data_IF_622219100481
#
_entry.id   IF_622219100481
#
_cell.length_a   1.000
_cell.length_b   1.000
_cell.length_c   1.000
_cell.angle_alpha   90.00
_cell.angle_beta   90.00
_cell.angle_gamma   90.00
#
_symmetry.space_group_name_H-M   'P 1'
#
loop_
_entity.id
_entity.type
_entity.pdbx_description
1 polymer ?
#
# COMPACT_ATOMS: atom_id res chain seq x y z
N UNK A 1 -44.83 41.82 -31.07
CA UNK A 1 -45.02 40.46 -30.72
C UNK A 1 -43.22 39.57 -30.06
N UNK A 2 -42.65 39.74 -28.98
CA UNK A 2 -41.05 39.92 -28.85
C UNK A 2 -40.79 38.30 -28.66
N UNK A 3 -39.67 37.60 -30.03
CA UNK A 3 -39.13 36.54 -29.65
C UNK A 3 -38.12 36.64 -29.19
N UNK A 4 -38.00 36.13 -27.87
CA UNK A 4 -36.87 36.01 -26.99
C UNK A 4 -35.79 34.67 -27.16
N UNK A 5 -34.87 34.89 -28.13
CA UNK A 5 -33.96 33.85 -28.35
C UNK A 5 -33.52 33.54 -27.08
N UNK A 6 -33.61 32.25 -26.32
CA UNK A 6 -32.64 31.56 -25.40
C UNK A 6 -31.30 30.93 -25.79
N UNK A 7 -30.10 31.95 -25.62
CA UNK A 7 -29.07 31.08 -25.87
C UNK A 7 -28.58 30.44 -24.52
N UNK A 8 -28.42 29.21 -24.62
CA UNK A 8 -28.28 28.30 -23.48
C UNK A 8 -26.35 28.31 -23.39
N UNK A 9 -25.90 28.85 -22.91
CA UNK A 9 -24.31 29.25 -22.09
C UNK A 9 -24.25 27.59 -21.60
N UNK A 10 -23.46 26.73 -21.84
CA UNK A 10 -22.64 25.89 -21.71
C UNK A 10 -21.71 26.19 -20.84
N UNK A 11 -21.28 26.28 -19.66
CA UNK A 11 -19.69 26.31 -19.10
C UNK A 11 -19.88 24.76 -19.25
N UNK A 12 -18.56 24.87 -19.93
CA UNK A 12 -18.04 23.21 -19.51
C UNK A 12 -16.85 23.65 -18.91
N UNK A 13 -16.90 22.74 -17.70
CA UNK A 13 -16.29 23.10 -16.39
C UNK A 13 -15.26 21.43 -17.04
N UNK A 14 -13.96 22.24 -17.41
CA UNK A 14 -12.84 21.42 -17.65
C UNK A 14 -11.99 20.76 -15.96
N UNK A 15 -12.94 19.93 -15.60
CA UNK A 15 -11.79 18.99 -14.41
C UNK A 15 -10.89 18.80 -15.05
N UNK A 16 -9.48 19.37 -14.58
CA UNK A 16 -8.34 19.12 -14.75
C UNK A 16 -8.42 17.80 -13.80
N UNK A 17 -7.58 16.80 -14.63
CA UNK A 17 -7.56 15.21 -14.43
C UNK A 17 -5.52 15.89 -13.76
N UNK A 18 -5.51 15.79 -12.22
CA UNK A 18 -4.49 15.72 -11.73
C UNK A 18 -3.33 14.46 -12.02
N UNK A 19 -2.48 14.23 -12.48
CA UNK A 19 -1.88 13.30 -13.27
C UNK A 19 -1.19 12.86 -11.73
N UNK A 20 -0.72 11.53 -11.99
CA UNK A 20 -0.42 10.44 -11.08
C UNK A 20 1.50 11.35 -10.73
N UNK A 21 1.68 12.21 -9.67
CA UNK A 21 3.00 12.50 -9.37
C UNK A 21 3.85 11.17 -8.35
N UNK A 22 4.96 10.49 -9.40
CA UNK A 22 6.03 9.71 -8.85
C UNK A 22 7.01 10.57 -8.46
N UNK A 23 7.33 10.22 -6.57
CA UNK A 23 8.80 10.53 -6.13
C UNK A 23 9.27 9.55 -5.54
N UNK A 24 10.66 9.73 -5.52
CA UNK A 24 11.79 8.90 -4.98
C UNK A 24 13.05 9.70 -4.41
N UNK A 25 13.62 8.95 -3.53
CA UNK A 25 15.26 10.51 -3.36
C UNK A 25 16.19 9.27 -3.54
N UNK A 26 17.12 9.86 -4.66
CA UNK A 26 18.18 9.26 -4.79
C UNK A 26 19.37 9.55 -4.63
N UNK A 27 19.58 10.62 -3.77
CA UNK A 27 20.85 11.27 -3.00
C UNK A 27 20.62 12.24 -1.70
N UNK A 28 21.73 13.11 -1.03
CA UNK A 28 21.44 13.96 -0.44
C UNK A 28 22.67 15.11 -0.78
N UNK A 29 22.76 16.40 -1.05
CA UNK A 29 23.56 17.36 -0.85
C UNK A 29 23.34 17.93 -0.13
N UNK A 30 24.33 17.90 1.39
CA UNK A 30 24.20 18.68 2.59
C UNK A 30 22.58 18.63 3.15
N UNK A 31 22.26 19.93 3.42
CA UNK A 31 20.98 20.35 3.71
C UNK A 31 19.68 19.51 2.63
N UNK A 32 19.94 19.48 1.26
CA UNK A 32 19.10 19.41 0.58
C UNK A 32 19.10 17.82 -0.19
N UNK A 33 18.21 17.32 -0.71
CA UNK A 33 17.66 15.83 -1.31
C UNK A 33 17.85 15.82 -2.44
N UNK A 34 18.14 15.31 -2.94
CA UNK A 34 17.86 14.85 -4.41
C UNK A 34 16.86 14.17 -4.74
N UNK A 35 15.78 14.62 -5.33
CA UNK A 35 14.71 13.27 -5.63
C UNK A 35 14.28 13.65 -7.01
N UNK A 36 13.71 12.10 -7.25
CA UNK A 36 13.32 12.08 -8.56
C UNK A 36 11.75 12.53 -8.24
N UNK A 37 11.22 13.35 -9.40
CA UNK A 37 9.93 13.87 -9.16
C UNK A 37 9.09 13.41 -10.51
N UNK A 38 8.74 12.46 -11.07
CA UNK A 38 8.01 12.22 -12.48
C UNK A 38 9.46 12.07 -13.23
N UNK A 39 9.89 10.92 -13.10
CA UNK A 39 11.58 10.52 -13.75
C UNK A 39 12.15 11.46 -13.71
N UNK A 40 12.51 12.69 -13.77
CA UNK A 40 13.07 13.97 -13.58
C UNK A 40 13.64 13.93 -11.97
N UNK A 41 15.27 14.18 -12.14
CA UNK A 41 16.04 14.50 -11.03
C UNK A 41 16.04 15.94 -10.52
N UNK A 42 15.67 16.68 -9.31
CA UNK A 42 15.06 17.70 -9.13
C UNK A 42 16.13 17.86 -7.23
N UNK A 43 17.04 18.74 -7.20
CA UNK A 43 17.39 18.92 -5.82
C UNK A 43 16.09 20.15 -5.42
N UNK A 44 16.22 19.54 -3.94
CA UNK A 44 15.17 20.29 -3.31
C UNK A 44 15.90 20.26 -1.65
N UNK A 45 15.81 21.86 -1.08
CA UNK A 45 16.06 21.91 0.19
C UNK A 45 15.11 22.13 0.91
N UNK A 46 15.58 21.68 2.56
CA UNK A 46 14.57 21.45 3.53
C UNK A 46 13.97 22.76 3.76
N UNK A 47 12.45 22.62 3.62
CA UNK A 47 11.49 23.75 3.44
C UNK A 47 10.82 24.11 2.19
N UNK A 48 11.96 23.46 1.39
CA UNK A 48 11.26 24.04 -0.36
C UNK A 48 10.02 23.10 -0.94
N UNK A 49 9.03 23.95 -1.73
CA UNK A 49 8.16 22.85 -2.37
C UNK A 49 8.82 23.19 -3.83
N UNK A 50 8.87 21.68 -4.76
CA UNK A 50 8.90 21.80 -6.03
C UNK A 50 7.44 20.76 -6.74
N UNK A 51 7.27 21.89 -7.56
CA UNK A 51 6.27 20.55 -8.43
C UNK A 51 5.23 19.79 -7.35
N UNK A 52 4.50 20.41 -6.00
CA UNK A 52 3.51 20.03 -5.03
C UNK A 52 4.20 18.98 -4.30
N UNK A 53 5.55 18.65 -4.43
CA UNK A 53 6.56 18.31 -3.14
C UNK A 53 6.89 19.59 -2.36
N UNK A 54 6.41 19.09 -1.25
CA UNK A 54 7.14 20.23 0.21
C UNK A 54 8.37 19.03 1.13
N UNK A 55 9.57 19.24 0.58
CA UNK A 55 10.30 18.52 1.56
C UNK A 55 10.40 19.38 3.22
N UNK A 56 9.95 18.51 4.42
CA UNK A 56 9.58 18.84 5.38
C UNK A 56 11.01 18.44 6.33
N UNK A 57 11.77 17.76 5.85
CA UNK A 57 12.92 17.37 6.66
C UNK A 57 13.84 16.30 5.90
N UNK A 58 15.36 16.14 5.78
CA UNK A 58 16.22 15.43 5.43
C UNK A 58 17.00 14.96 6.80
N UNK A 59 17.35 13.89 6.24
CA UNK A 59 17.92 13.27 7.26
C UNK A 59 19.40 12.20 6.13
N UNK A 60 20.25 11.32 6.62
CA UNK A 60 21.31 10.66 6.35
C UNK A 60 20.98 9.81 5.58
N UNK A 61 19.60 8.85 5.87
CA UNK A 61 19.17 7.96 4.60
C UNK A 61 17.97 8.13 4.46
N UNK A 62 17.34 9.32 4.57
CA UNK A 62 15.76 9.46 4.21
C UNK A 62 15.37 10.95 3.69
N UNK A 63 14.28 11.41 3.68
CA UNK A 63 13.63 12.31 3.10
C UNK A 63 11.86 12.30 3.92
N UNK A 64 11.43 13.31 4.58
CA UNK A 64 10.09 13.61 4.74
C UNK A 64 9.77 14.69 3.92
N UNK A 65 9.02 14.07 2.97
CA UNK A 65 7.86 14.96 1.76
C UNK A 65 6.42 15.30 2.46
N UNK A 66 6.28 16.03 2.08
CA UNK A 66 4.53 16.80 2.18
C UNK A 66 4.37 16.98 0.69
N UNK A 67 3.25 15.82 0.38
CA UNK A 67 2.15 16.21 -1.08
C UNK A 67 0.32 16.24 -0.96
N UNK A 68 0.13 17.03 -0.83
CA UNK A 68 -1.28 17.29 -1.17
C UNK A 68 -1.94 17.04 0.55
N UNK A 69 -0.80 17.55 1.85
CA UNK A 69 -1.41 17.69 2.45
C UNK A 69 -0.95 16.10 3.37
N UNK A 70 -0.33 15.29 2.98
CA UNK A 70 0.29 13.90 3.29
C UNK A 70 1.68 13.91 3.38
N UNK A 71 2.62 13.44 4.63
CA UNK A 71 3.68 13.33 4.32
C UNK A 71 3.91 11.66 4.28
N UNK A 72 5.03 12.03 3.91
CA UNK A 72 5.76 10.68 3.42
C UNK A 72 7.05 10.68 3.75
N UNK A 73 7.89 9.25 3.94
CA UNK A 73 9.26 9.27 4.17
C UNK A 73 9.84 8.40 2.62
N UNK A 74 10.54 8.97 2.65
CA UNK A 74 11.26 8.33 1.04
C UNK A 74 12.57 7.93 2.09
N UNK A 75 12.63 6.68 1.82
CA UNK A 75 14.52 5.84 1.74
C UNK A 75 15.06 6.51 0.51
N UNK A 76 16.35 6.61 0.99
CA UNK A 76 17.57 6.70 0.05
C UNK A 76 17.74 5.22 -0.61
N UNK A 77 17.37 5.40 -1.99
CA UNK A 77 17.29 4.20 -2.69
C UNK A 77 15.91 3.52 -2.81
N UNK A 78 15.25 3.80 -1.85
CA UNK A 78 14.20 3.14 -1.74
C UNK A 78 12.78 3.02 -2.65
N UNK A 79 11.61 2.10 -2.85
CA UNK A 79 10.85 2.61 -3.69
C UNK A 79 9.98 3.66 -4.06
N UNK A 80 10.07 4.35 -5.18
CA UNK A 80 8.93 5.09 -5.73
C UNK A 80 8.00 5.03 -4.83
N UNK A 81 7.21 5.92 -4.60
CA UNK A 81 6.07 6.84 -3.74
C UNK A 81 5.16 7.28 -5.04
N UNK A 82 3.99 6.70 -5.43
CA UNK A 82 2.97 7.31 -6.18
C UNK A 82 1.99 7.92 -5.31
N UNK A 83 2.04 9.69 -5.23
CA UNK A 83 1.44 10.85 -4.52
C UNK A 83 0.83 11.35 -5.39
N UNK A 84 0.45 11.18 -6.84
CA UNK A 84 -0.76 11.72 -7.15
C UNK A 84 -1.74 10.79 -7.24
N UNK A 85 -2.91 10.59 -6.58
CA UNK A 85 -4.53 9.97 -6.13
C UNK A 85 -4.63 9.96 -5.11
N UNK A 86 -6.38 10.43 -5.32
CA UNK A 86 -6.75 10.78 -4.11
C UNK A 86 -6.60 8.40 -3.91
N UNK A 87 -6.23 8.09 -2.82
CA UNK A 87 -5.82 6.77 -2.28
C UNK A 87 -6.36 5.82 -3.71
N UNK A 88 -4.94 5.83 -4.24
CA UNK A 88 -5.41 5.27 -5.66
C UNK A 88 -6.48 4.26 -5.52
N UNK A 89 -7.69 4.28 -6.15
CA UNK A 89 -8.54 3.32 -6.21
C UNK A 89 -8.50 2.56 -7.00
N UNK A 90 -7.81 1.41 -6.63
CA UNK A 90 -7.23 -0.25 -7.41
C UNK A 90 -6.59 -0.33 -8.23
N UNK A 91 -6.22 0.45 -8.70
CA UNK A 91 -6.20 0.84 -10.53
C UNK A 91 -4.47 -0.62 -10.85
N UNK A 92 -3.56 -0.20 -9.14
CA UNK A 92 -2.37 -0.86 -9.68
C UNK A 92 -2.86 -2.09 -10.00
N UNK A 93 -1.48 -2.56 -10.67
CA UNK A 93 -1.51 -3.95 -11.29
C UNK A 93 -0.57 -5.33 -10.88
N UNK A 94 0.87 -4.19 -9.96
CA UNK A 94 2.01 -4.95 -10.17
C UNK A 94 2.15 -4.31 -8.44
N UNK A 95 3.06 -5.34 -7.62
CA UNK A 95 3.44 -4.99 -6.18
C UNK A 95 4.91 -5.34 -6.62
N UNK A 96 5.94 -4.70 -6.41
CA UNK A 96 7.23 -5.35 -6.30
C UNK A 96 7.92 -5.11 -4.59
N UNK A 97 8.60 -6.09 -4.24
CA UNK A 97 8.77 -6.42 -2.45
C UNK A 97 10.49 -6.58 -2.58
N UNK A 98 10.74 -6.20 -1.90
CA UNK A 98 12.34 -6.43 -1.93
C UNK A 98 12.05 -7.58 -0.37
N UNK A 99 13.22 -8.25 -0.76
CA UNK A 99 13.78 -9.41 0.43
C UNK A 99 14.55 -8.33 1.97
N UNK A 100 13.59 -8.69 2.67
CA UNK A 100 14.13 -7.87 4.38
C UNK A 100 14.99 -9.03 4.84
N UNK A 101 14.95 -8.64 6.20
CA UNK A 101 15.60 -9.25 7.40
C UNK A 101 15.19 -10.73 7.06
N UNK A 102 16.33 -11.61 7.58
CA UNK A 102 16.06 -13.35 7.30
C UNK A 102 15.82 -14.01 6.14
N UNK A 103 15.37 -13.19 5.00
CA UNK A 103 15.01 -13.74 3.50
C UNK A 103 13.04 -14.02 3.33
N UNK A 104 12.67 -12.89 4.30
CA UNK A 104 11.60 -12.72 3.98
C UNK A 104 11.57 -11.64 3.41
N UNK A 105 9.93 -11.73 2.48
CA UNK A 105 9.45 -10.59 1.90
C UNK A 105 8.59 -9.29 2.79
N UNK A 106 8.70 -8.62 3.13
CA UNK A 106 8.23 -7.73 4.25
C UNK A 106 7.39 -5.94 3.60
N UNK A 107 5.78 -6.03 3.72
CA UNK A 107 5.36 -5.07 2.79
C UNK A 107 4.61 -4.20 4.03
N UNK A 108 4.05 -2.99 3.47
CA UNK A 108 3.24 -2.32 4.66
C UNK A 108 1.65 -2.29 3.52
N UNK A 109 0.69 -2.14 4.16
CA UNK A 109 -0.73 -2.06 3.70
C UNK A 109 -1.71 -2.08 4.20
N UNK A 110 -3.08 -2.52 3.68
CA UNK A 110 -4.38 -1.89 5.01
C UNK A 110 -5.05 -3.27 4.89
N UNK A 111 -5.92 -3.26 5.65
CA UNK A 111 -6.83 -4.25 5.56
C UNK A 111 -8.25 -3.58 6.28
N UNK A 112 -9.22 -3.73 5.45
CA UNK A 112 -10.61 -2.84 4.95
C UNK A 112 -10.71 -0.42 5.97
N UNK A 113 -9.23 -0.80 5.36
CA UNK A 113 -8.55 0.71 5.11
C UNK A 113 -7.90 1.21 6.54
N UNK A 114 -7.25 0.22 7.45
CA UNK A 114 -6.96 -0.08 8.70
C UNK A 114 -5.39 -0.14 8.38
N UNK A 115 -4.30 0.62 8.37
CA UNK A 115 -2.66 -0.03 7.83
C UNK A 115 -2.41 -0.76 9.07
N UNK A 116 -1.95 -2.15 8.29
CA UNK A 116 -0.99 -3.51 8.76
C UNK A 116 0.31 -3.77 8.02
N UNK A 117 1.41 -4.14 8.96
CA UNK A 117 2.26 -4.84 8.23
C UNK A 117 2.51 -6.46 7.98
N UNK A 118 2.68 -6.62 6.57
CA UNK A 118 2.67 -7.94 6.02
C UNK A 118 3.70 -8.41 5.81
N UNK A 119 4.26 -10.00 5.96
CA UNK A 119 5.15 -10.89 5.24
C UNK A 119 4.21 -12.14 4.48
N UNK A 120 5.15 -11.77 3.02
CA UNK A 120 4.60 -12.81 2.50
C UNK A 120 4.82 -14.45 3.14
N UNK A 121 3.64 -15.19 2.94
CA UNK A 121 3.88 -16.27 3.32
C UNK A 121 2.96 -17.61 2.67
N UNK A 122 4.07 -18.22 1.70
CA UNK A 122 3.33 -18.62 0.47
C UNK A 122 2.82 -20.09 0.75
N UNK A 123 3.23 -20.62 2.34
CA UNK A 123 3.18 -21.73 2.85
C UNK A 123 1.62 -21.45 3.53
N UNK A 124 1.04 -20.45 3.70
CA UNK A 124 0.07 -20.10 4.30
C UNK A 124 -1.34 -20.53 3.61
N UNK A 125 -2.31 -21.19 3.68
CA UNK A 125 -3.52 -21.08 2.79
C UNK A 125 -4.84 -19.77 2.64
N UNK A 126 -4.71 -18.99 3.90
CA UNK A 126 -5.12 -17.74 4.21
C UNK A 126 -4.55 -16.89 4.64
N UNK A 127 -4.86 -15.56 3.93
CA UNK A 127 -4.11 -14.05 5.06
C UNK A 127 -4.45 -14.89 6.42
N UNK A 128 -3.76 -14.71 7.81
CA UNK A 128 -3.60 -14.91 8.68
C UNK A 128 -2.92 -14.14 10.05
N UNK A 129 -3.94 -13.71 10.81
CA UNK A 129 -3.72 -12.65 11.91
C UNK A 129 -3.91 -13.08 13.24
N UNK A 130 -3.59 -12.37 14.17
CA UNK A 130 -3.66 -12.70 15.53
C UNK A 130 -5.44 -12.30 16.12
N UNK A 131 -5.64 -12.71 16.98
CA UNK A 131 -6.69 -12.66 17.69
C UNK A 131 -6.70 -10.89 17.85
N UNK A 132 -5.50 -10.27 18.68
CA UNK A 132 -5.40 -9.00 19.05
C UNK A 132 -5.30 -8.30 17.67
N UNK A 133 -4.86 -8.37 16.70
CA UNK A 133 -4.73 -7.61 15.56
C UNK A 133 -6.37 -7.82 14.76
N UNK A 134 -7.08 -8.42 14.76
CA UNK A 134 -8.38 -8.84 14.43
C UNK A 134 -9.32 -7.52 15.22
N UNK A 135 -9.42 -7.65 16.42
CA UNK A 135 -9.74 -6.51 17.72
C UNK A 135 -9.32 -5.62 16.98
N UNK A 136 -8.14 -5.22 17.13
CA UNK A 136 -7.60 -3.50 16.33
C UNK A 136 -7.92 -3.28 14.92
N UNK A 137 -8.36 -3.95 14.03
CA UNK A 137 -8.99 -4.20 13.02
C UNK A 137 -10.40 -3.91 12.76
N UNK A 138 -10.89 -4.53 14.11
CA UNK A 138 -12.76 -4.32 14.21
C UNK A 138 -13.45 -5.44 13.87
N UNK A 139 -12.34 -6.17 13.07
CA UNK A 139 -13.30 -7.62 13.22
C UNK A 139 -14.47 -8.30 13.51
N UNK A 140 -15.38 -8.68 12.96
CA UNK A 140 -16.43 -9.44 13.98
C UNK A 140 -16.40 -11.06 14.14
N UNK A 141 -15.88 -11.24 15.16
CA UNK A 141 -15.53 -12.69 15.25
C UNK A 141 -16.93 -13.38 15.50
N UNK A 142 -17.86 -12.74 16.25
CA UNK A 142 -19.15 -13.47 17.45
C UNK A 142 -20.03 -14.76 15.90
N UNK A 143 -19.87 -14.10 14.73
CA UNK A 143 -20.56 -15.22 14.06
C UNK A 143 -19.36 -15.72 13.17
N UNK A 144 -17.66 -15.92 13.29
CA UNK A 144 -17.18 -16.63 12.58
C UNK A 144 -17.23 -18.03 12.65
N UNK A 145 -16.74 -18.51 11.45
CA UNK A 145 -16.77 -19.64 12.14
C UNK A 145 -15.85 -20.77 12.28
N UNK A 146 -15.60 -21.28 13.08
CA UNK A 146 -15.15 -21.69 13.89
C UNK A 146 -14.01 -22.78 13.32
N UNK A 147 -12.94 -23.05 13.34
CA UNK A 147 -12.06 -24.20 12.74
C UNK A 147 -10.88 -24.77 13.18
N UNK A 148 -10.24 -25.82 13.05
CA UNK A 148 -8.43 -25.52 13.19
C UNK A 148 -7.29 -25.42 12.22
N UNK A 149 -6.60 -24.65 12.57
CA UNK A 149 -5.26 -24.24 11.84
C UNK A 149 -4.32 -25.10 11.80
N UNK A 150 -3.32 -25.67 11.41
CA UNK A 150 -2.60 -26.53 11.32
C UNK A 150 -1.10 -24.90 11.29
N UNK A 151 -0.30 -24.75 12.57
CA UNK A 151 0.70 -23.86 12.09
C UNK A 151 2.35 -24.59 12.38
N UNK A 152 3.18 -24.24 13.00
CA UNK A 152 4.50 -24.54 12.88
C UNK A 152 4.54 -25.53 14.42
N UNK A 153 3.81 -24.66 15.25
CA UNK A 153 3.55 -24.99 16.91
C UNK A 153 2.70 -26.07 16.84
N UNK A 154 2.06 -26.45 16.32
CA UNK A 154 0.82 -27.65 15.88
C UNK A 154 -0.97 -26.57 15.85
N UNK A 155 -1.42 -27.69 16.16
CA UNK A 155 -3.37 -27.42 15.88
C UNK A 155 -3.53 -26.25 16.81
N UNK A 156 -4.03 -24.89 16.33
CA UNK A 156 -4.85 -24.02 17.37
C UNK A 156 -6.11 -23.67 17.03
N UNK A 157 -7.18 -23.49 17.78
CA UNK A 157 -8.24 -22.85 17.16
C UNK A 157 -8.10 -22.05 16.83
N UNK A 158 -9.30 -21.79 15.50
CA UNK A 158 -9.03 -20.25 14.56
C UNK A 158 -10.42 -20.33 14.28
N UNK A 159 -10.50 -18.96 13.99
CA UNK A 159 -11.68 -17.73 13.09
C UNK A 159 -11.14 -17.56 11.85
N UNK A 160 -12.35 -18.22 11.13
CA UNK A 160 -12.85 -18.25 9.83
C UNK A 160 -13.36 -16.87 9.73
N UNK A 161 -12.72 -15.59 8.85
CA UNK A 161 -13.26 -14.53 8.43
C UNK A 161 -13.55 -14.00 7.08
N UNK A 162 -13.64 -12.86 6.31
CA UNK A 162 -13.87 -12.43 5.22
C UNK A 162 -13.16 -11.10 5.38
N UNK A 163 -12.24 -10.63 4.75
CA UNK A 163 -11.88 -9.09 4.47
C UNK A 163 -12.56 -8.57 3.54
N UNK A 164 -12.86 -7.85 3.75
CA UNK A 164 -13.69 -6.75 2.58
C UNK A 164 -12.73 -6.30 1.63
N UNK A 165 -11.58 -5.75 1.67
CA UNK A 165 -10.42 -5.20 1.08
C UNK A 165 -8.82 -5.29 2.03
N UNK A 166 -8.02 -5.93 0.57
CA UNK A 166 -6.91 -5.77 0.94
C UNK A 166 -5.99 -5.17 0.56
N UNK A 167 -5.11 -3.92 0.32
CA UNK A 167 -4.45 -3.21 -0.07
C UNK A 167 -3.02 -3.64 0.36
N UNK A 168 -2.39 -3.76 -1.36
CA UNK A 168 -0.61 -3.95 -0.77
C UNK A 168 0.02 -2.97 -1.78
N UNK A 169 0.41 -1.60 -1.51
CA UNK A 169 0.74 -0.58 -2.70
C UNK A 169 -0.40 -0.21 -3.11
N UNK A 170 -0.72 -0.30 -4.30
CA UNK A 170 -1.54 0.46 -5.20
C UNK A 170 -2.65 -0.95 -5.52
N UNK A 171 -2.30 -1.95 -5.35
CA UNK A 171 -3.07 -3.24 -5.57
C UNK A 171 -4.19 -3.27 -5.06
N UNK A 172 -5.53 -3.83 -4.83
CA UNK A 172 -6.24 -4.51 -4.09
C UNK A 172 -6.95 -5.42 -4.44
N UNK A 173 -7.45 -6.55 -3.58
CA UNK A 173 -7.65 -7.49 -3.55
C UNK A 173 -9.28 -7.55 -2.72
N UNK A 174 -10.19 -8.03 -3.33
CA UNK A 174 -11.64 -7.59 -2.37
C UNK A 174 -12.36 -9.17 -1.83
N UNK A 175 -12.63 -9.17 -0.79
CA UNK A 175 -12.85 -10.64 -0.25
C UNK A 175 -12.20 -11.46 -0.55
N UNK A 176 -11.37 -11.05 0.76
CA UNK A 176 -9.97 -12.13 0.44
C UNK A 176 -10.35 -13.04 2.10
N UNK A 177 -10.30 -13.99 1.93
CA UNK A 177 -10.58 -15.45 3.08
C UNK A 177 -9.16 -15.25 3.94
N UNK A 178 -9.63 -15.26 5.23
CA UNK A 178 -8.22 -14.54 6.27
C UNK A 178 -8.98 -15.96 7.85
N UNK A 179 -8.20 -16.12 8.08
CA UNK A 179 -7.56 -16.68 9.63
C UNK A 179 -7.43 -16.06 10.95
N UNK A 180 -7.71 -16.12 11.70
CA UNK A 180 -7.84 -15.57 13.26
C UNK A 180 -7.92 -16.18 13.91
N UNK A 181 -6.12 -16.13 14.70
CA UNK A 181 -5.46 -17.27 15.94
C UNK A 181 -5.50 -16.59 17.06
N UNK A 182 -5.51 -17.49 18.11
CA UNK A 182 -6.00 -16.70 19.60
C UNK A 182 -4.44 -16.48 19.76
N UNK A 183 -3.17 -17.09 18.98
CA UNK A 183 -1.64 -17.39 18.85
C UNK A 183 -1.18 -16.16 18.80
N UNK A 184 -0.40 -15.22 19.62
CA UNK A 184 0.36 -14.21 19.00
C UNK A 184 1.26 -13.82 17.63
N UNK A 185 0.99 -13.18 17.06
CA UNK A 185 1.72 -12.99 15.70
C UNK A 185 2.04 -11.37 15.69
N UNK A 186 3.54 -11.48 15.70
CA UNK A 186 4.29 -10.23 15.00
C UNK A 186 3.76 -9.49 14.34
N UNK A 187 3.60 -10.21 13.16
CA UNK A 187 2.75 -9.93 11.55
C UNK A 187 1.55 -10.45 11.12
N UNK A 188 0.87 -9.74 10.09
CA UNK A 188 -0.05 -10.54 9.53
C UNK A 188 0.55 -11.10 8.05
N UNK A 189 0.30 -12.92 8.27
CA UNK A 189 1.04 -13.41 6.75
C UNK A 189 0.26 -13.23 5.91
N UNK A 190 1.01 -12.85 5.05
CA UNK A 190 -0.32 -12.79 3.04
C UNK A 190 -0.15 -13.73 2.67
N UNK A 191 -1.08 -14.81 3.12
CA UNK A 191 -1.35 -16.29 2.44
C UNK A 191 -1.83 -16.41 1.24
N UNK A 192 -2.06 -17.48 0.36
CA UNK A 192 -2.50 -17.29 -1.01
C UNK A 192 -3.81 -17.13 -1.19
N UNK A 193 -4.65 -16.97 0.13
CA UNK A 193 -5.99 -16.17 -0.68
C UNK A 193 -6.19 -15.03 -0.95
N UNK A 194 -4.78 -14.31 -0.66
CA UNK A 194 -4.59 -12.99 -1.40
C UNK A 194 -2.95 -13.10 -2.51
N UNK A 195 -2.16 -13.72 -2.55
CA UNK A 195 -1.32 -14.24 -3.59
C UNK A 195 -1.86 -14.87 -4.52
N UNK A 196 -2.75 -16.13 -4.78
CA UNK A 196 -3.35 -16.61 -6.13
C UNK A 196 -3.88 -15.79 -7.29
N UNK A 197 -4.13 -14.17 -6.60
CA UNK A 197 -4.47 -13.44 -7.69
C UNK A 197 -3.42 -12.99 -8.59
N UNK A 198 -2.18 -12.99 -8.65
CA UNK A 198 -0.95 -12.94 -8.90
C UNK A 198 -0.19 -13.61 -9.27
N UNK A 199 0.76 -13.55 -10.34
CA UNK A 199 1.63 -14.06 -11.00
C UNK A 199 2.95 -13.59 -10.44
N UNK A 200 3.21 -14.43 -9.51
CA UNK A 200 4.59 -14.17 -8.49
C UNK A 200 5.96 -14.72 -9.74
N UNK A 201 6.72 -13.79 -9.64
CA UNK A 201 7.88 -14.12 -10.26
C UNK A 201 8.90 -13.50 -9.02
N UNK A 202 9.90 -14.29 -8.78
CA UNK A 202 11.06 -14.08 -8.07
C UNK A 202 12.57 -14.00 -8.50
N UNK A 203 12.98 -13.12 -8.14
CA UNK A 203 14.43 -12.71 -9.10
C UNK A 203 15.71 -11.96 -8.19
N UNK A 204 16.46 -12.84 -7.74
CA UNK A 204 17.44 -12.92 -6.61
C UNK A 204 16.62 -12.16 -4.85
N UNK A 205 16.74 -11.12 -4.89
CA UNK A 205 16.22 -10.33 -3.66
C UNK A 205 14.74 -9.81 -3.66
N UNK A 206 14.52 -9.96 -5.28
CA UNK A 206 13.10 -8.59 -5.28
C UNK A 206 12.47 -10.16 -5.86
N UNK A 207 10.95 -9.49 -5.29
CA UNK A 207 9.58 -10.34 -5.37
C UNK A 207 8.69 -9.25 -6.22
N UNK A 208 7.72 -9.38 -7.27
CA UNK A 208 7.57 -9.18 -8.26
C UNK A 208 5.93 -9.94 -8.49
N UNK A 209 5.07 -9.39 -7.55
CA UNK A 209 3.32 -10.12 -7.74
C UNK A 209 2.54 -9.01 -9.37
N UNK A 210 2.28 -9.84 -10.25
CA UNK A 210 1.55 -8.66 -11.22
C UNK A 210 0.42 -9.59 -11.18
N UNK A 211 -0.95 -8.54 -10.83
CA UNK A 211 -1.90 -9.38 -10.86
C UNK A 211 -2.82 -9.85 -12.07
N UNK A 212 -3.41 -10.81 -11.80
CA UNK A 212 -4.06 -11.78 -13.32
C UNK A 212 -4.89 -11.24 -13.84
N UNK A 213 -5.93 -10.90 -12.68
CA UNK A 213 -7.73 -10.22 -13.06
C UNK A 213 -8.05 -9.55 -12.05
#
# INVERSE_FOLDING_TARGET
>A
MNLRVCVGLVLAACFGMAAAQTVSMSGRLGDKALLIIDGAPRTVAAGATVQGVHLVSVTSDAAVVEVGGRRVTLALGGAQVDLGGAASAGGGTQIVLSEGTGGHYWTSGSINGKSVSFVVDTGATNVSLSLAEAERLGLDLKQAQRGIANTANGQVTAYRVMLDVVRVGDVQVYNVAATVVPTPMPQVLLGNSFLSHFQMKRDSDTMVLTKRY
#
